data_IF_495069698526
#
_entry.id   IF_495069698526
#
_cell.length_a   1.000
_cell.length_b   1.000
_cell.length_c   1.000
_cell.angle_alpha   90.00
_cell.angle_beta   90.00
_cell.angle_gamma   90.00
#
_symmetry.space_group_name_H-M   'P 1'
#
loop_
_entity.id
_entity.type
_entity.pdbx_description
1 polymer ?
#
# COMPACT_ATOMS: atom_id res chain seq x y z
N UNK A 1 8.98 48.37 -4.70
CA UNK A 1 8.75 47.33 -5.50
C UNK A 1 8.94 46.11 -4.75
N UNK A 2 7.55 45.54 -4.57
CA UNK A 2 6.80 44.72 -3.58
C UNK A 2 6.90 43.19 -4.09
N UNK A 3 7.24 42.51 -2.91
CA UNK A 3 7.34 40.80 -2.96
C UNK A 3 6.08 40.56 -3.59
N UNK A 4 6.00 39.96 -4.71
CA UNK A 4 4.95 39.37 -5.77
C UNK A 4 5.37 37.88 -5.75
N UNK A 5 5.80 37.40 -4.85
CA UNK A 5 5.94 35.44 -5.01
C UNK A 5 4.33 35.41 -4.45
N UNK A 6 3.29 35.09 -5.03
CA UNK A 6 2.04 35.06 -4.82
C UNK A 6 2.05 33.72 -4.41
N UNK A 7 2.24 32.89 -3.07
CA UNK A 7 1.37 32.01 -2.29
C UNK A 7 1.24 31.16 -3.70
N UNK A 8 1.87 30.26 -3.93
CA UNK A 8 1.49 28.71 -4.73
C UNK A 8 0.83 27.87 -3.17
N UNK A 9 -0.38 28.50 -2.89
CA UNK A 9 -1.18 27.94 -2.11
C UNK A 9 -0.41 26.10 -1.16
N UNK A 10 -0.05 27.17 0.18
CA UNK A 10 0.20 26.50 1.00
C UNK A 10 1.02 24.77 0.64
N UNK A 11 2.02 24.38 0.09
CA UNK A 11 2.74 23.02 0.21
C UNK A 11 4.08 23.72 0.51
N UNK A 12 5.07 23.09 1.14
CA UNK A 12 6.34 23.22 1.13
C UNK A 12 7.19 22.44 0.07
N UNK A 13 7.60 23.23 -0.54
CA UNK A 13 8.74 22.78 -1.27
C UNK A 13 9.54 21.11 -1.44
N UNK A 14 9.66 20.93 0.12
CA UNK A 14 10.37 20.13 0.93
C UNK A 14 9.17 19.09 0.83
N UNK A 15 8.08 19.56 0.59
CA UNK A 15 6.82 18.00 0.93
C UNK A 15 6.65 17.32 -0.63
N UNK A 16 6.85 18.24 -1.62
CA UNK A 16 6.69 18.12 -3.05
C UNK A 16 8.09 16.98 -3.11
N UNK A 17 9.04 16.97 -2.70
CA UNK A 17 10.66 16.48 -3.08
C UNK A 17 10.10 15.14 -2.60
N UNK A 18 9.55 15.27 -1.22
CA UNK A 18 9.27 13.94 -1.07
C UNK A 18 8.74 12.94 -1.50
N UNK A 19 7.66 13.08 -1.80
CA UNK A 19 6.18 12.80 -2.54
C UNK A 19 7.40 12.09 -3.48
N UNK A 20 7.72 13.07 -4.69
CA UNK A 20 8.05 12.75 -5.89
C UNK A 20 9.85 11.29 -5.60
N UNK A 21 10.46 11.65 -5.05
CA UNK A 21 11.26 10.78 -4.39
C UNK A 21 10.62 9.62 -3.62
N UNK A 22 9.33 9.44 -3.20
CA UNK A 22 9.01 7.95 -2.79
C UNK A 22 8.28 7.64 -4.21
N UNK A 23 7.88 8.04 -5.16
CA UNK A 23 7.09 7.73 -6.21
C UNK A 23 8.61 6.65 -6.89
N UNK A 24 9.49 8.13 -7.06
CA UNK A 24 10.60 7.13 -7.75
C UNK A 24 11.42 6.04 -7.81
N UNK A 25 11.23 6.02 -5.97
CA UNK A 25 11.80 4.50 -5.66
C UNK A 25 10.93 3.67 -5.46
N UNK A 26 9.79 3.72 -5.72
CA UNK A 26 8.48 2.99 -5.82
C UNK A 26 8.55 2.42 -7.44
N UNK A 27 8.63 3.37 -8.43
CA UNK A 27 8.69 3.04 -9.20
C UNK A 27 9.83 1.97 -9.85
N UNK A 28 11.54 2.66 -9.36
CA UNK A 28 12.02 1.90 -9.33
C UNK A 28 12.63 0.16 -8.98
N UNK A 29 11.97 -0.01 -7.88
CA UNK A 29 11.18 -1.51 -7.26
C UNK A 29 10.60 -1.91 -7.82
N UNK A 30 9.68 -1.73 -8.28
CA UNK A 30 8.77 -2.07 -9.08
C UNK A 30 9.58 -2.54 -10.45
N UNK A 31 10.31 -2.06 -11.17
CA UNK A 31 10.96 -2.26 -12.13
C UNK A 31 12.45 -3.17 -11.92
N UNK A 32 12.68 -3.11 -11.08
CA UNK A 32 13.89 -4.31 -10.70
C UNK A 32 12.93 -5.28 -10.26
N UNK A 33 12.05 -5.51 -9.91
CA UNK A 33 11.45 -6.99 -9.35
C UNK A 33 11.00 -7.31 -10.82
N UNK A 34 10.52 -6.34 -11.59
CA UNK A 34 9.91 -7.73 -12.56
C UNK A 34 11.15 -7.86 -13.93
N UNK A 35 12.31 -7.14 -13.46
CA UNK A 35 13.45 -7.32 -14.46
C UNK A 35 14.61 -9.31 -13.88
N UNK A 36 13.94 -9.09 -12.40
CA UNK A 36 14.26 -10.27 -11.40
C UNK A 36 13.35 -11.76 -12.06
N UNK A 37 12.15 -11.23 -12.04
CA UNK A 37 10.99 -11.81 -12.73
C UNK A 37 11.84 -12.76 -13.87
N UNK A 38 11.97 -11.94 -15.26
CA UNK A 38 12.01 -12.50 -16.33
C UNK A 38 13.00 -12.83 -16.29
N UNK A 39 13.85 -12.64 -15.08
CA UNK A 39 15.54 -13.35 -15.18
C UNK A 39 15.36 -14.78 -14.62
N UNK A 40 14.78 -14.87 -13.67
CA UNK A 40 14.10 -16.33 -13.03
C UNK A 40 13.21 -16.97 -13.84
N UNK A 41 12.62 -17.16 -14.62
CA UNK A 41 11.70 -17.00 -15.70
C UNK A 41 12.70 -17.72 -16.51
N UNK A 42 13.47 -16.94 -17.15
CA UNK A 42 14.60 -17.85 -17.98
C UNK A 42 15.64 -18.55 -18.06
N UNK A 43 15.80 -18.72 -16.39
CA UNK A 43 17.05 -19.32 -16.12
C UNK A 43 16.14 -21.19 -15.68
N UNK A 44 14.65 -21.64 -15.55
CA UNK A 44 14.36 -22.62 -15.72
C UNK A 44 14.62 -23.29 -14.53
N UNK A 45 14.81 -22.66 -13.09
CA UNK A 45 15.13 -22.86 -11.35
C UNK A 45 14.48 -22.58 -10.96
N UNK A 46 13.21 -22.64 -10.67
CA UNK A 46 12.52 -21.90 -9.64
C UNK A 46 11.39 -22.97 -9.10
N UNK A 47 11.47 -23.97 -7.86
CA UNK A 47 9.84 -24.42 -7.53
C UNK A 47 9.27 -23.18 -6.92
N UNK A 48 8.04 -23.62 -8.17
CA UNK A 48 6.69 -22.15 -7.97
C UNK A 48 6.74 -22.45 -6.48
N UNK A 49 7.28 -21.54 -6.08
CA UNK A 49 6.21 -21.41 -4.27
C UNK A 49 4.69 -21.06 -4.89
N UNK A 50 3.65 -21.25 -4.24
CA UNK A 50 2.17 -21.43 -4.61
C UNK A 50 1.54 -20.23 -4.63
N UNK A 51 2.56 -19.55 -5.66
CA UNK A 51 2.36 -18.60 -6.65
C UNK A 51 2.29 -18.85 -7.76
N UNK A 52 1.31 -19.01 -8.41
CA UNK A 52 1.30 -18.85 -9.86
C UNK A 52 1.23 -17.34 -10.73
N UNK A 53 2.55 -16.99 -10.34
CA UNK A 53 3.30 -15.70 -11.00
C UNK A 53 2.78 -15.25 -12.33
N UNK A 54 1.94 -16.11 -12.93
CA UNK A 54 2.06 -15.64 -14.31
C UNK A 54 1.33 -14.66 -15.06
N UNK A 55 1.15 -13.55 -14.26
CA UNK A 55 0.10 -12.58 -14.60
C UNK A 55 0.62 -11.21 -13.64
N UNK A 56 1.31 -11.35 -13.60
CA UNK A 56 1.53 -9.72 -12.58
C UNK A 56 0.78 -9.01 -13.22
N UNK A 57 -0.39 -7.87 -12.70
CA UNK A 57 -1.21 -6.64 -12.65
C UNK A 57 -0.07 -5.70 -12.99
N UNK A 58 -0.37 -4.41 -14.49
CA UNK A 58 0.79 -3.39 -14.82
C UNK A 58 0.47 -2.42 -13.87
N UNK A 59 0.24 -2.99 -12.40
CA UNK A 59 0.14 -1.87 -10.87
C UNK A 59 0.57 -2.26 -9.72
N UNK A 60 1.39 -1.51 -9.02
CA UNK A 60 1.76 -1.46 -7.63
C UNK A 60 0.50 -1.64 -6.96
N UNK A 61 0.34 -2.12 -5.74
CA UNK A 61 -0.79 -2.34 -4.74
C UNK A 61 -0.21 -2.06 -3.66
N UNK A 62 -0.88 -1.38 -2.65
CA UNK A 62 -0.03 -1.18 -1.32
C UNK A 62 -1.61 -1.93 -0.42
N UNK A 63 -0.72 -2.19 1.06
CA UNK A 63 -1.69 -2.41 2.22
C UNK A 63 -0.63 -1.70 2.73
N UNK A 64 -1.66 -0.72 4.01
CA UNK A 64 -1.23 0.16 4.92
C UNK A 64 -1.21 -0.97 6.36
N UNK A 65 -0.46 -0.67 6.56
CA UNK A 65 0.28 -1.10 7.75
C UNK A 65 1.30 -0.52 9.04
N UNK A 66 1.33 -0.73 10.10
CA UNK A 66 2.13 -0.82 11.10
C UNK A 66 3.85 -0.54 10.90
N UNK A 67 4.55 0.15 11.55
CA UNK A 67 5.78 0.32 11.01
C UNK A 67 6.64 -1.30 11.28
N UNK A 68 6.49 -1.70 12.53
CA UNK A 68 7.15 -3.39 12.78
C UNK A 68 6.83 -4.18 11.72
N UNK A 69 5.30 -4.18 11.38
CA UNK A 69 4.65 -5.39 10.36
C UNK A 69 4.70 -4.79 9.04
N UNK A 70 5.65 -3.74 8.58
CA UNK A 70 6.14 -3.34 7.00
C UNK A 70 7.47 -4.01 7.16
N UNK A 71 8.36 -3.39 7.92
CA UNK A 71 9.63 -4.51 7.49
C UNK A 71 9.83 -5.75 8.08
N UNK A 72 8.90 -6.22 9.11
CA UNK A 72 8.62 -7.99 9.17
C UNK A 72 8.27 -8.74 7.63
N UNK A 73 7.29 -7.94 6.92
CA UNK A 73 6.45 -8.35 5.70
C UNK A 73 7.69 -8.70 4.62
N UNK A 74 8.46 -7.73 4.32
CA UNK A 74 9.95 -7.75 3.62
C UNK A 74 10.90 -8.75 4.16
N UNK A 75 11.16 -8.81 5.58
CA UNK A 75 12.27 -9.59 5.75
C UNK A 75 11.77 -11.04 5.89
N UNK A 76 10.13 -11.38 6.26
CA UNK A 76 10.09 -12.89 5.92
C UNK A 76 9.13 -13.00 4.27
N UNK A 77 8.80 -12.31 3.74
CA UNK A 77 8.33 -12.51 2.62
C UNK A 77 7.03 -13.24 2.16
N UNK A 78 6.00 -11.96 3.20
CA UNK A 78 5.17 -12.22 3.71
C UNK A 78 3.82 -11.51 3.84
N UNK A 79 2.77 -12.00 3.40
CA UNK A 79 1.53 -10.18 3.77
C UNK A 79 0.68 -11.00 4.62
N UNK A 80 0.35 -9.99 5.62
CA UNK A 80 -0.89 -10.06 6.99
C UNK A 80 -1.92 -10.28 6.38
N UNK A 81 -2.63 -11.08 6.88
CA UNK A 81 -3.75 -10.65 7.28
C UNK A 81 -4.63 -9.80 7.38
N UNK A 82 -5.30 -9.30 6.75
CA UNK A 82 -6.16 -7.53 7.22
C UNK A 82 -7.45 -7.82 7.10
N UNK A 83 -8.19 -8.89 6.60
CA UNK A 83 -9.84 -8.74 6.68
C UNK A 83 -10.37 -10.22 7.06
N UNK A 84 -11.86 -9.69 7.71
CA UNK A 84 -12.22 -11.02 8.20
C UNK A 84 -12.54 -12.41 7.47
N UNK A 85 -13.16 -11.62 6.07
CA UNK A 85 -13.36 -11.66 4.75
C UNK A 85 -13.08 -12.41 3.73
N UNK A 86 -11.36 -12.25 4.12
CA UNK A 86 -10.67 -12.29 2.92
C UNK A 86 -9.24 -12.83 3.51
N UNK A 87 -8.38 -13.55 2.64
CA UNK A 87 -6.93 -13.28 3.46
C UNK A 87 -6.24 -11.94 3.55
N UNK A 88 -5.96 -11.06 2.21
CA UNK A 88 -5.82 -9.86 2.40
C UNK A 88 -6.81 -9.05 1.23
N UNK A 89 -6.84 -7.66 1.94
CA UNK A 89 -7.14 -6.50 1.16
C UNK A 89 -6.48 -5.99 0.55
N UNK A 90 -5.86 -5.23 -0.46
CA UNK A 90 -4.60 -4.37 -0.73
C UNK A 90 -5.58 -2.59 -1.65
N UNK A 91 -4.75 -2.51 -1.94
CA UNK A 91 -5.79 -1.06 -2.95
C UNK A 91 -4.59 -0.36 -3.87
N UNK A 92 -5.51 0.05 -4.69
CA UNK A 92 -4.29 1.21 -5.72
C UNK A 92 -4.12 2.31 -5.52
N UNK A 93 -4.41 2.95 -4.13
CA UNK A 93 -4.21 4.31 -3.13
C UNK A 93 -2.68 4.57 -3.11
N UNK A 94 -2.13 5.08 -3.52
CA UNK A 94 -0.85 5.34 -3.30
C UNK A 94 -0.34 5.96 -2.07
N UNK A 95 0.51 5.57 -1.36
CA UNK A 95 1.26 5.80 0.36
C UNK A 95 1.55 7.74 0.23
N UNK A 96 1.70 7.94 -0.94
CA UNK A 96 2.45 9.37 -0.90
C UNK A 96 0.80 10.90 -0.90
N UNK A 97 -0.24 10.33 -0.81
CA UNK A 97 -1.10 11.68 -1.04
C UNK A 97 -0.88 12.83 -0.13
N UNK A 98 -1.19 13.65 -0.68
CA UNK A 98 -1.59 14.93 0.57
C UNK A 98 -2.63 15.50 0.76
N UNK A 99 -3.17 15.99 1.91
CA UNK A 99 -4.22 15.88 2.01
C UNK A 99 -5.28 15.04 2.61
N UNK A 100 -4.78 14.15 2.96
CA UNK A 100 -5.14 12.71 3.34
C UNK A 100 -4.94 12.46 4.73
N UNK A 101 -6.25 12.57 5.54
CA UNK A 101 -6.43 12.47 7.11
C UNK A 101 -5.92 10.99 7.21
N UNK A 102 -5.35 10.70 7.82
CA UNK A 102 -4.61 9.56 8.10
C UNK A 102 -6.16 8.25 8.98
N UNK A 103 -6.64 9.44 9.68
CA UNK A 103 -7.82 9.04 11.04
C UNK A 103 -8.65 8.43 9.55
N UNK A 104 -9.21 9.07 8.69
CA UNK A 104 -10.75 9.01 8.02
C UNK A 104 -9.85 7.81 6.74
N UNK A 105 -8.18 7.31 6.30
CA UNK A 105 -8.30 6.84 5.95
C UNK A 105 -8.44 5.35 6.75
N UNK A 106 -8.24 5.25 7.96
CA UNK A 106 -8.06 4.41 8.92
C UNK A 106 -9.55 3.73 8.96
N UNK A 107 -10.18 4.81 8.92
CA UNK A 107 -11.73 4.17 9.14
C UNK A 107 -12.28 3.84 7.83
N UNK A 108 -11.87 4.08 6.69
CA UNK A 108 -12.32 3.83 5.37
C UNK A 108 -11.83 2.41 5.23
N UNK A 109 -10.51 2.12 5.42
CA UNK A 109 -9.53 0.73 5.45
C UNK A 109 -10.83 -0.03 6.30
N UNK A 110 -10.90 0.36 7.43
CA UNK A 110 -11.81 -0.28 7.98
C UNK A 110 -13.25 -1.24 7.72
N UNK A 111 -13.40 -0.45 6.96
CA UNK A 111 -15.03 -0.51 6.26
C UNK A 111 -14.98 -1.27 5.11
N UNK A 112 -13.87 -1.47 4.43
CA UNK A 112 -13.82 -2.35 3.23
C UNK A 112 -13.02 -3.49 3.83
N UNK A 113 -12.36 -3.36 5.06
CA UNK A 113 -11.51 -4.58 4.93
C UNK A 113 -12.13 -5.29 6.43
N UNK A 114 -12.28 -5.44 7.47
CA UNK A 114 -13.13 -5.22 8.55
C UNK A 114 -11.69 -5.02 9.31
N UNK A 115 -10.40 -5.71 8.66
CA UNK A 115 -9.22 -5.99 9.80
C UNK A 115 -9.33 -7.31 9.98
N UNK A 116 -7.95 -7.53 10.88
CA UNK A 116 -7.65 -8.77 11.51
C UNK A 116 -7.19 -8.93 12.66
N UNK A 117 -6.76 -9.41 13.72
CA UNK A 117 -6.07 -9.47 14.94
C UNK A 117 -4.56 -9.04 14.67
N UNK A 118 -4.27 -8.83 13.51
CA UNK A 118 -2.73 -8.65 13.59
C UNK A 118 -2.49 -7.23 12.35
N UNK A 119 -3.86 -6.80 11.75
CA UNK A 119 -4.07 -5.12 11.51
C UNK A 119 -4.99 -4.59 11.70
N UNK A 120 -5.34 -4.08 12.44
CA UNK A 120 -6.19 -3.30 13.58
C UNK A 120 -6.52 -1.71 13.03
N UNK A 121 -7.41 -1.58 12.15
CA UNK A 121 -8.18 -0.26 11.42
C UNK A 121 -8.94 0.78 12.67
N UNK A 122 -8.57 0.64 14.09
CA UNK A 122 -9.53 1.41 15.05
C UNK A 122 -8.47 2.61 15.29
N UNK A 123 -7.37 3.11 14.72
CA UNK A 123 -6.88 4.55 14.44
C UNK A 123 -5.81 4.42 13.97
N UNK A 124 -4.65 5.43 13.75
CA UNK A 124 -3.97 5.58 12.58
C UNK A 124 -2.55 4.54 13.04
N UNK A 125 -2.26 3.95 13.72
CA UNK A 125 -1.20 3.22 13.87
C UNK A 125 -0.45 2.34 12.85
N UNK A 126 -1.71 1.77 12.45
CA UNK A 126 -1.86 0.44 11.51
C UNK A 126 -2.00 1.26 9.84
N UNK A 127 -1.81 2.74 9.73
CA UNK A 127 -1.97 3.67 8.15
C UNK A 127 -0.64 4.27 8.36
N UNK A 128 0.47 4.12 9.57
CA UNK A 128 1.66 5.12 9.25
C UNK A 128 2.32 4.51 8.29
N UNK A 129 2.25 3.26 8.05
CA UNK A 129 3.53 2.59 6.84
C UNK A 129 2.57 1.71 5.56
N UNK A 130 3.83 1.33 4.85
CA UNK A 130 2.63 0.63 3.55
C UNK A 130 3.86 -0.65 2.79
N UNK A 131 3.03 -2.09 2.68
CA UNK A 131 4.34 -2.70 2.14
C UNK A 131 3.24 -2.68 0.37
N UNK A 132 4.16 -2.26 -0.22
CA UNK A 132 4.10 -2.45 -2.33
C UNK A 132 3.86 -3.54 -2.36
N UNK A 133 3.23 -4.32 -3.27
CA UNK A 133 3.55 -5.21 -4.21
C UNK A 133 2.75 -5.58 -5.40
N UNK A 134 3.90 -6.42 -6.27
CA UNK A 134 2.50 -6.85 -7.41
C UNK A 134 2.03 -8.01 -7.44
N UNK A 135 0.15 -7.32 -7.92
CA UNK A 135 -1.12 -8.10 -7.66
C UNK A 135 -0.38 -9.63 -7.89
N UNK A 136 -0.65 -10.80 -8.31
CA UNK A 136 -0.71 -11.93 -8.49
C UNK A 136 -2.12 -12.36 -9.23
N UNK A 137 -2.80 -13.40 -9.81
CA UNK A 137 -4.15 -13.44 -10.75
C UNK A 137 -4.64 -14.12 -9.58
N UNK A 138 -4.86 -13.97 -8.39
CA UNK A 138 -5.42 -14.39 -7.31
C UNK A 138 -6.12 -12.86 -6.61
N UNK A 139 -6.03 -12.15 -7.06
CA UNK A 139 -6.12 -10.53 -6.60
C UNK A 139 -7.71 -10.10 -7.35
N UNK A 140 -8.53 -10.35 -6.85
CA UNK A 140 -9.69 -9.86 -7.26
C UNK A 140 -10.45 -8.48 -6.97
N UNK A 141 -10.91 -7.37 -8.26
CA UNK A 141 -11.16 -6.41 -7.41
C UNK A 141 -12.31 -6.51 -6.89
N UNK A 142 -12.60 -5.62 -6.05
CA UNK A 142 -13.73 -5.88 -5.21
C UNK A 142 -14.91 -4.73 -5.32
N UNK A 143 -14.20 -3.40 -5.60
CA UNK A 143 -14.73 -2.48 -5.66
C UNK A 143 -14.05 -0.88 -5.73
N UNK A 144 -14.21 0.15 -6.55
CA UNK A 144 -13.74 1.12 -6.60
C UNK A 144 -14.75 2.19 -5.34
N UNK A 145 -12.80 2.73 -4.84
CA UNK A 145 -13.99 3.44 -3.58
C UNK A 145 -13.20 4.93 -3.83
N UNK A 146 -13.74 5.82 -2.79
CA UNK A 146 -13.41 7.00 -3.04
C UNK A 146 -12.80 7.70 -1.56
N UNK A 147 -11.41 8.26 -1.54
CA UNK A 147 -11.07 9.14 -0.03
C UNK A 147 -11.56 10.42 -0.54
N UNK A 148 -12.18 11.04 0.44
CA UNK A 148 -12.18 12.50 0.30
C UNK A 148 -10.99 13.23 0.65
N UNK A 149 -10.41 14.12 0.65
CA UNK A 149 -9.25 15.26 0.76
C UNK A 149 -9.55 16.28 1.49
N UNK A 150 -8.77 17.09 1.97
CA UNK A 150 -8.95 18.25 2.20
C UNK A 150 -9.05 19.38 1.51
N UNK A 151 -8.92 19.06 0.53
CA UNK A 151 -8.79 20.09 -0.57
C UNK A 151 -10.42 20.12 -1.46
N UNK A 152 -11.05 18.81 -0.80
CA UNK A 152 -12.24 19.24 -1.61
C UNK A 152 -12.79 18.14 -2.49
N UNK A 153 -11.15 17.68 -3.04
CA UNK A 153 -11.69 16.70 -4.06
C UNK A 153 -11.52 15.30 -3.58
N UNK A 154 -12.22 14.32 -4.39
CA UNK A 154 -12.10 12.61 -4.17
C UNK A 154 -10.47 12.13 -4.73
N UNK A 155 -10.15 11.36 -3.94
CA UNK A 155 -9.30 10.42 -4.91
C UNK A 155 -9.69 9.18 -4.90
N UNK A 156 -10.29 9.03 -6.15
CA UNK A 156 -10.59 7.49 -6.38
C UNK A 156 -9.08 6.29 -7.21
N UNK A 157 -9.98 4.80 -6.35
CA UNK A 157 -9.05 4.27 -6.08
C UNK A 157 -9.42 2.98 -6.12
N UNK A 158 -8.94 1.69 -7.18
CA UNK A 158 -9.41 0.43 -6.97
C UNK A 158 -9.13 -0.41 -5.08
N UNK A 159 -9.66 -1.51 -5.22
CA UNK A 159 -9.35 -2.59 -3.66
C UNK A 159 -9.75 -3.92 -4.38
N UNK A 160 -8.49 -4.55 -4.60
CA UNK A 160 -8.40 -6.18 -4.20
C UNK A 160 -8.61 -6.34 -3.09
N UNK A 161 -9.05 -8.04 -3.43
CA UNK A 161 -8.74 -8.93 -2.18
C UNK A 161 -8.42 -10.07 -2.64
N UNK A 162 -7.67 -11.00 -1.73
CA UNK A 162 -7.06 -11.92 -2.42
C UNK A 162 -7.80 -12.87 -1.14
N UNK A 163 -9.10 -14.11 -1.54
CA UNK A 163 -9.39 -14.80 -1.16
C UNK A 163 -8.45 -16.36 -0.98
N UNK A 164 -8.01 -16.41 -0.15
CA UNK A 164 -7.50 -17.76 0.91
C UNK A 164 -8.34 -18.33 1.46
N UNK A 165 -9.59 -18.67 1.85
CA UNK A 165 -9.90 -19.34 3.19
C UNK A 165 -8.55 -19.28 4.28
N UNK A 166 -8.79 -19.00 5.23
CA UNK A 166 -8.41 -19.90 6.53
C UNK A 166 -8.02 -21.34 6.37
N UNK A 167 -7.02 -21.49 5.46
CA UNK A 167 -6.49 -23.33 5.61
C UNK A 167 -6.54 -23.93 7.10
N UNK A 168 -5.87 -22.69 7.51
CA UNK A 168 -5.55 -23.05 9.13
C UNK A 168 -6.18 -22.19 10.20
N UNK A 169 -7.12 -22.89 11.07
CA UNK A 169 -7.30 -21.73 12.27
C UNK A 169 -5.76 -21.45 12.81
N UNK A 170 -5.39 -20.08 13.06
CA UNK A 170 -4.28 -19.48 13.30
C UNK A 170 -3.37 -18.89 12.29
N UNK A 171 -3.40 -19.19 11.20
CA UNK A 171 -2.45 -18.05 9.80
C UNK A 171 -2.72 -16.67 10.18
N UNK A 172 -2.05 -16.01 10.41
CA UNK A 172 -2.17 -14.74 10.27
C UNK A 172 -1.63 -14.28 9.53
N UNK A 173 -0.68 -15.03 8.25
CA UNK A 173 -0.15 -14.27 7.08
C UNK A 173 0.19 -15.49 5.66
N UNK A 174 0.33 -15.12 4.94
CA UNK A 174 0.49 -16.11 3.77
C UNK A 174 1.76 -15.31 2.91
N UNK A 175 2.87 -16.14 2.56
CA UNK A 175 4.04 -16.36 1.69
C UNK A 175 3.12 -15.21 0.61
N UNK A 176 4.26 -14.32 0.20
CA UNK A 176 3.75 -13.36 -0.82
C UNK A 176 5.28 -12.54 -1.02
N UNK A 177 5.30 -12.03 -2.15
CA UNK A 177 6.50 -11.27 -2.65
C UNK A 177 6.30 -9.68 -2.25
N UNK A 178 6.85 -9.38 -1.31
CA UNK A 178 6.93 -7.77 -0.68
C UNK A 178 7.82 -6.82 -1.73
N UNK A 179 7.98 -6.02 -3.25
CA UNK A 179 8.55 -5.06 -3.50
C UNK A 179 9.74 -4.17 -3.03
N UNK A 180 8.55 -3.61 -2.14
CA UNK A 180 8.99 -2.50 -1.32
C UNK A 180 8.08 -2.29 -0.03
N UNK A 181 8.65 -1.47 1.15
CA UNK A 181 7.76 -1.02 2.34
C UNK A 181 8.48 0.26 2.83
N UNK A 182 7.51 0.77 2.97
CA UNK A 182 7.86 2.89 3.30
C UNK A 182 7.12 3.09 4.76
N UNK A 183 7.55 4.47 5.30
CA UNK A 183 6.23 5.23 5.58
C UNK A 183 5.20 5.86 4.28
N UNK A 184 4.40 6.28 4.97
CA UNK A 184 3.22 6.64 4.20
C UNK A 184 3.34 8.39 4.54
N UNK A 185 3.12 9.07 3.62
CA UNK A 185 3.22 10.48 3.84
C UNK A 185 2.21 11.30 3.11
N UNK A 186 0.97 10.73 4.36
CA UNK A 186 -0.43 11.54 4.66
C UNK A 186 -0.18 12.52 5.40
N UNK A 187 0.06 13.67 4.89
CA UNK A 187 0.32 14.73 5.25
C UNK A 187 -0.64 15.89 5.84
N UNK A 188 -0.60 16.65 6.95
CA UNK A 188 -1.67 17.24 7.65
C UNK A 188 -0.66 18.81 7.66
N UNK A 189 -1.03 19.82 7.00
CA UNK A 189 -0.60 21.03 7.61
C UNK A 189 0.09 21.38 9.12
N UNK A 190 0.96 22.28 9.31
CA UNK A 190 1.59 22.49 10.49
C UNK A 190 0.25 22.53 11.61
N UNK A 191 -0.02 21.26 12.48
CA UNK A 191 -0.88 21.36 13.73
C UNK A 191 -0.38 22.48 14.70
N UNK A 192 -0.87 23.17 14.78
CA UNK A 192 -0.59 23.99 15.40
C UNK A 192 -0.65 23.69 17.08
N UNK A 193 0.73 23.49 17.40
CA UNK A 193 0.75 23.61 19.14
C UNK A 193 1.11 24.55 20.04
#
# INVERSE_FOLDING_TARGET
MENSISVVEGRTLHEISLQRKLWADLTAASLDFCEDLLQWSSCGNVAVTDTDLDRVVDRVLYMYVSEPLAYWCVRARCLPYNSRNFGAVVTSLPPYLLDVDALQLSRELRLIGGGSPIVEYEGTFSTTHFVALLPSTGFERLCQWCLAREDGLGTEYDVFAIGRPLDRPGEMFFNYEIISAGECLFWRGPSDI
#
